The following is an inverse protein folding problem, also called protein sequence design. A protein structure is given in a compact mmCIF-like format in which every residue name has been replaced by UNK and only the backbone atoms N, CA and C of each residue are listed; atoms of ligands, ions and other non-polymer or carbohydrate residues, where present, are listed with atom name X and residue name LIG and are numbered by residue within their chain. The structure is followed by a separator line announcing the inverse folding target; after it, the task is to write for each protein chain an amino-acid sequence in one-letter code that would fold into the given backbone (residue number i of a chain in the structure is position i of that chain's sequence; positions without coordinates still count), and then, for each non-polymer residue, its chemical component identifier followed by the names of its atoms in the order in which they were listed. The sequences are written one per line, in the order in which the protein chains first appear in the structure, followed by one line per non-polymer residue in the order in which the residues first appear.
data_IF_020123258514
#
_entry.id   IF_020123258514
#
_cell.length_a   1.000
_cell.length_b   1.000
_cell.length_c   1.000
_cell.angle_alpha   90.00
_cell.angle_beta   90.00
_cell.angle_gamma   90.00
#
_symmetry.space_group_name_H-M   'P 1'
#
loop_
_entity.id
_entity.type
_entity.pdbx_description
1 polymer ?
#
# COMPACT_ATOMS: atom_id res chain seq x y z
N UNK A 1 -8.69 3.69 -20.79
CA UNK A 1 -8.86 4.07 -19.43
C UNK A 1 -8.12 2.84 -18.78
N UNK A 2 -7.42 3.03 -17.86
CA UNK A 2 -7.20 3.60 -16.96
C UNK A 2 -8.07 3.93 -15.90
N UNK A 3 -8.27 2.46 -15.39
CA UNK A 3 -9.35 2.27 -14.24
C UNK A 3 -8.54 1.32 -13.41
N UNK A 4 -7.73 1.02 -12.41
CA UNK A 4 -7.21 0.22 -11.93
C UNK A 4 -8.96 0.05 -10.63
N UNK A 5 -9.53 -0.46 -11.37
CA UNK A 5 -11.06 -0.46 -10.48
C UNK A 5 -10.66 -1.72 -9.25
N UNK A 6 -11.64 -1.42 -8.42
CA UNK A 6 -11.29 -2.11 -7.19
C UNK A 6 -11.72 -3.83 -7.35
N UNK A 7 -12.65 -3.90 -7.84
CA UNK A 7 -13.19 -5.56 -8.67
C UNK A 7 -11.52 -6.16 -9.42
N UNK A 8 -11.04 -5.29 -10.28
CA UNK A 8 -9.97 -5.93 -10.84
C UNK A 8 -9.06 -6.08 -10.25
N UNK A 9 -8.57 -5.16 -9.60
CA UNK A 9 -7.48 -4.93 -8.38
C UNK A 9 -7.47 -6.55 -7.45
N UNK A 10 -9.37 -7.08 -6.95
CA UNK A 10 -9.17 -8.32 -5.98
C UNK A 10 -9.06 -9.57 -7.08
N UNK A 11 -9.15 -9.37 -8.12
CA UNK A 11 -9.21 -10.70 -9.06
C UNK A 11 -7.83 -10.79 -9.72
N UNK A 12 -7.32 -9.81 -9.45
CA UNK A 12 -5.54 -9.49 -10.01
C UNK A 12 -4.81 -10.17 -8.59
N UNK A 13 -5.15 -10.20 -7.30
CA UNK A 13 -4.51 -10.13 -5.45
C UNK A 13 -5.37 -11.60 -5.60
N UNK A 14 -5.78 -11.82 -5.78
CA UNK A 14 -6.35 -13.42 -5.24
C UNK A 14 -5.11 -14.02 -5.90
N UNK A 15 -5.13 -15.07 -5.23
CA UNK A 15 -3.57 -16.45 -4.86
C UNK A 15 -4.23 -17.57 -4.99
N UNK A 16 -5.89 -17.99 -4.55
CA UNK A 16 -6.68 -18.84 -4.74
C UNK A 16 -6.61 -20.05 -5.79
N UNK A 17 -5.99 -21.19 -5.58
CA UNK A 17 -6.06 -22.26 -6.57
C UNK A 17 -5.16 -21.62 -7.57
N UNK A 18 -4.02 -20.86 -7.29
CA UNK A 18 -3.05 -20.38 -8.67
C UNK A 18 -1.66 -21.09 -8.64
N UNK A 19 -1.69 -21.92 -7.39
CA UNK A 19 -0.50 -22.98 -7.67
C UNK A 19 1.16 -22.13 -7.57
N UNK A 20 0.59 -20.83 -6.92
CA UNK A 20 2.53 -20.19 -6.25
C UNK A 20 1.53 -18.89 -5.07
N UNK A 21 2.52 -19.01 -3.96
CA UNK A 21 2.28 -18.24 -3.03
C UNK A 21 1.53 -18.78 -1.69
N UNK A 22 1.14 -18.41 -1.00
CA UNK A 22 -0.23 -18.46 -0.01
C UNK A 22 -1.79 -18.18 -0.23
N UNK A 23 -2.62 -19.10 -0.14
CA UNK A 23 -3.92 -18.95 -0.52
C UNK A 23 -4.29 -18.06 0.43
N UNK A 24 -4.92 -16.98 -0.59
CA UNK A 24 -5.57 -15.77 0.32
C UNK A 24 -6.59 -15.02 -0.91
N UNK A 25 -7.63 -14.26 -0.41
CA UNK A 25 -8.79 -13.38 -1.31
C UNK A 25 -7.92 -12.49 -1.36
N UNK A 26 -8.26 -12.45 -2.38
CA UNK A 26 -7.62 -10.77 -3.60
C UNK A 26 -8.30 -9.28 -2.42
N UNK A 27 -8.95 -9.48 -1.52
CA UNK A 27 -9.52 -8.36 -0.55
C UNK A 27 -8.52 -8.56 0.71
N UNK A 28 -8.25 -9.43 0.85
CA UNK A 28 -7.00 -9.87 2.13
C UNK A 28 -5.62 -8.95 1.55
N UNK A 29 -5.15 -9.56 0.35
CA UNK A 29 -4.16 -9.19 0.00
C UNK A 29 -3.91 -7.84 -0.38
N UNK A 30 -4.81 -7.07 -0.82
CA UNK A 30 -5.02 -5.69 -1.03
C UNK A 30 -5.28 -4.85 0.45
N UNK A 31 -5.64 -5.45 1.77
CA UNK A 31 -6.02 -5.06 3.13
C UNK A 31 -4.05 -4.67 3.12
N UNK A 32 -3.76 -5.80 3.04
CA UNK A 32 -2.27 -6.22 3.88
C UNK A 32 -1.52 -5.39 3.35
N UNK A 33 -1.29 -5.40 1.82
CA UNK A 33 -0.39 -4.38 1.29
C UNK A 33 -0.70 -2.91 1.22
N UNK A 34 -1.95 -2.69 1.37
CA UNK A 34 -2.03 -1.05 1.82
C UNK A 34 -1.85 -1.05 3.16
N UNK A 35 -2.16 -1.83 4.29
CA UNK A 35 -1.16 -1.95 5.56
C UNK A 35 -0.06 -1.57 5.98
N UNK A 36 1.01 -2.23 5.27
CA UNK A 36 2.47 -2.47 4.75
C UNK A 36 2.73 -0.61 4.54
N UNK A 37 2.26 -0.71 3.63
CA UNK A 37 2.47 0.86 2.71
C UNK A 37 2.10 1.90 3.32
N UNK A 38 1.27 2.17 4.24
CA UNK A 38 0.80 2.61 5.62
C UNK A 38 1.64 2.73 6.11
N UNK A 39 2.20 1.90 6.69
CA UNK A 39 2.98 2.01 7.99
C UNK A 39 4.69 2.46 7.71
N UNK A 40 4.96 2.06 6.27
CA UNK A 40 5.83 2.62 5.96
C UNK A 40 6.15 4.22 5.67
N UNK A 41 5.02 4.71 5.09
CA UNK A 41 5.01 6.18 5.09
C UNK A 41 4.66 6.80 6.42
N UNK A 42 3.44 6.34 7.14
CA UNK A 42 3.94 6.84 8.84
C UNK A 42 5.82 7.12 8.86
N UNK A 43 6.36 6.03 9.30
CA UNK A 43 7.60 5.96 9.52
C UNK A 43 8.41 7.14 8.68
N UNK A 44 8.47 7.32 7.35
CA UNK A 44 8.80 7.78 6.40
C UNK A 44 8.79 9.59 6.52
N UNK A 45 7.16 9.52 7.02
CA UNK A 45 7.31 10.95 7.32
C UNK A 45 7.38 11.50 8.52
N UNK A 46 7.68 10.19 9.84
CA UNK A 46 8.21 11.05 10.85
C UNK A 46 9.86 10.75 10.88
N UNK A 47 10.81 10.48 10.11
CA UNK A 47 11.74 10.17 9.79
C UNK A 47 12.76 11.92 8.77
N UNK A 48 11.63 11.43 7.77
CA UNK A 48 12.16 12.79 6.53
C UNK A 48 12.08 14.00 7.35
N UNK A 49 10.95 14.33 8.23
CA UNK A 49 10.42 15.44 8.25
C UNK A 49 11.24 16.01 9.88
N UNK A 50 12.38 14.87 10.32
CA UNK A 50 13.32 15.57 11.22
C UNK A 50 13.64 16.90 11.62
N UNK A 51 13.49 17.24 10.81
CA UNK A 51 13.64 18.90 10.72
C UNK A 51 12.67 19.75 10.51
N UNK A 52 12.06 20.77 10.98
CA UNK A 52 10.89 21.58 10.21
C UNK A 52 11.29 22.31 9.33
N UNK A 53 10.51 22.14 8.29
CA UNK A 53 10.54 23.82 7.24
C UNK A 53 10.34 25.02 7.75
N UNK A 54 10.86 25.40 8.56
CA UNK A 54 10.96 26.83 9.22
C UNK A 54 10.50 27.96 7.91
N UNK A 55 9.69 28.47 7.68
CA UNK A 55 9.16 29.86 7.00
C UNK A 55 10.15 30.78 7.88
N UNK A 56 11.50 30.84 7.81
CA UNK A 56 12.15 31.74 7.61
C UNK A 56 13.05 32.95 6.86
N UNK A 57 12.59 33.76 6.40
CA UNK A 57 13.11 34.63 5.63
C UNK A 57 14.67 34.53 5.91
N UNK A 58 15.69 34.28 4.61
CA UNK A 58 16.94 34.29 4.64
C UNK A 58 17.59 35.64 4.95
#
# INVERSE_FOLDING_TARGET
QTCDTLEEMEIWMDTTGKGYGEEHSGVSNLVDSLDIITWWAAYSFFHLDEKPVVNAYL
#
